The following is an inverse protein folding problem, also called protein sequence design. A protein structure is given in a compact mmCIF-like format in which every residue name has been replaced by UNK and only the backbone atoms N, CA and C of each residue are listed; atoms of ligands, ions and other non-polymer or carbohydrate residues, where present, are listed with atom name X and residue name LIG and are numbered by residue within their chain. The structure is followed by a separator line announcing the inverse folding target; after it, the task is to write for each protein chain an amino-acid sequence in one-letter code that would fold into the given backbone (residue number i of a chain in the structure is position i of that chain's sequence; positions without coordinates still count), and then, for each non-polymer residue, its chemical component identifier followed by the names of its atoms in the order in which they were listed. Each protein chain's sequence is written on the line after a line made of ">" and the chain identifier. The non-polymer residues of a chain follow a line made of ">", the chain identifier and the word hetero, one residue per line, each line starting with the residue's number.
data_IF_113301434817
#
_entry.id   IF_113301434817
#
_cell.length_a   1.000
_cell.length_b   1.000
_cell.length_c   1.000
_cell.angle_alpha   90.00
_cell.angle_beta   90.00
_cell.angle_gamma   90.00
#
_symmetry.space_group_name_H-M   'P 1'
#
loop_
_entity.id
_entity.type
_entity.pdbx_description
1 polymer ?
#
# COMPACT_ATOMS: atom_id res chain seq x y z
N UNK A 1 -1.60 -18.57 9.32
CA UNK A 1 -1.43 -17.85 9.96
C UNK A 1 -2.65 -17.17 10.30
N UNK A 2 -3.63 -16.84 11.45
CA UNK A 2 -4.60 -16.10 11.44
C UNK A 2 -4.45 -14.25 11.24
N UNK A 3 -5.04 -13.77 10.63
CA UNK A 3 -4.63 -12.31 10.63
C UNK A 3 -5.30 -11.55 11.83
N UNK A 4 -5.00 -10.46 12.37
CA UNK A 4 -4.93 -10.11 13.79
C UNK A 4 -6.05 -8.23 13.13
N UNK A 5 -6.81 -8.48 13.88
CA UNK A 5 -7.64 -6.80 13.53
C UNK A 5 -6.98 -5.21 13.61
N UNK A 6 -7.24 -4.95 12.99
CA UNK A 6 -6.18 -3.60 12.79
C UNK A 6 -7.01 -2.36 11.93
N UNK A 7 -7.44 -1.61 12.39
CA UNK A 7 -8.30 -0.22 12.15
C UNK A 7 -7.44 0.70 10.98
N UNK A 8 -7.95 0.54 9.89
CA UNK A 8 -7.29 1.24 8.51
C UNK A 8 -6.50 2.94 9.32
N UNK A 9 -7.11 3.68 9.98
CA UNK A 9 -6.39 5.06 10.62
C UNK A 9 -5.29 4.85 11.24
N UNK A 10 -5.05 3.74 11.89
CA UNK A 10 -4.03 2.86 13.23
C UNK A 10 -2.81 2.75 12.79
N UNK A 11 -3.75 1.70 11.49
CA UNK A 11 -2.68 1.15 10.80
C UNK A 11 -1.66 2.20 10.19
N UNK A 12 -2.46 3.24 9.04
CA UNK A 12 -1.83 4.19 8.55
C UNK A 12 -0.87 4.78 9.12
N UNK A 13 -1.38 5.18 10.95
CA UNK A 13 -0.23 6.13 11.76
C UNK A 13 0.54 4.95 12.28
N UNK A 14 0.79 3.53 11.81
CA UNK A 14 1.67 3.33 12.87
C UNK A 14 2.99 2.80 11.48
N UNK A 15 2.46 2.50 10.04
CA UNK A 15 3.27 2.61 9.53
C UNK A 15 3.85 4.19 9.24
N UNK A 16 3.19 5.35 9.29
CA UNK A 16 3.80 6.17 8.79
C UNK A 16 5.17 6.74 10.41
N UNK A 17 5.13 5.94 11.46
CA UNK A 17 5.92 5.94 12.53
C UNK A 17 7.55 4.94 12.00
N UNK A 18 6.47 3.70 11.39
CA UNK A 18 8.07 3.15 11.13
C UNK A 18 8.93 3.85 10.00
N UNK A 19 7.68 4.34 8.85
CA UNK A 19 8.85 5.08 7.94
C UNK A 19 9.74 6.38 8.05
N UNK A 20 9.50 6.59 9.65
CA UNK A 20 10.72 7.71 10.20
C UNK A 20 11.91 7.32 10.08
N UNK A 21 11.79 6.38 10.46
CA UNK A 21 13.26 5.64 10.45
C UNK A 21 14.37 5.82 10.11
N UNK A 22 13.55 5.17 8.40
CA UNK A 22 14.40 5.41 7.36
C UNK A 22 14.43 6.27 6.35
N UNK A 23 12.83 7.54 6.13
CA UNK A 23 13.03 8.33 4.94
C UNK A 23 12.92 9.52 5.66
N UNK A 24 13.17 10.44 4.43
CA UNK A 24 13.21 11.20 4.73
C UNK A 24 11.37 12.61 4.84
N UNK A 25 11.79 13.07 6.10
CA UNK A 25 10.22 13.68 6.71
C UNK A 25 9.78 14.29 5.49
N UNK A 26 10.16 14.93 4.26
CA UNK A 26 8.96 15.18 3.23
C UNK A 26 8.48 14.16 2.67
N UNK A 27 9.05 13.06 2.54
CA UNK A 27 8.70 11.98 2.36
C UNK A 27 7.28 10.86 2.73
N UNK A 28 7.97 11.38 3.89
CA UNK A 28 6.80 10.27 5.27
C UNK A 28 5.84 11.21 4.75
N UNK A 29 5.85 12.51 4.86
CA UNK A 29 4.55 13.62 4.94
C UNK A 29 4.02 13.67 3.30
N UNK A 30 4.55 12.58 2.00
CA UNK A 30 4.15 12.30 0.73
C UNK A 30 3.19 11.15 1.22
N UNK A 31 3.70 10.23 1.93
CA UNK A 31 2.90 8.86 2.08
C UNK A 31 2.06 9.90 2.86
N UNK A 32 1.48 9.97 3.97
CA UNK A 32 0.38 10.61 4.41
C UNK A 32 -0.42 10.99 4.21
N UNK A 33 -0.57 12.05 2.82
CA UNK A 33 -0.93 12.54 1.85
C UNK A 33 -1.30 12.18 0.95
N UNK A 34 -0.21 10.67 0.42
CA UNK A 34 -0.92 9.73 -0.33
C UNK A 34 -1.88 8.49 0.02
N UNK A 35 -1.87 8.44 1.27
CA UNK A 35 -3.09 7.38 2.11
C UNK A 35 -4.31 7.66 2.89
N UNK A 36 -4.16 9.06 2.94
CA UNK A 36 -5.34 9.78 3.95
C UNK A 36 -6.77 9.45 2.37
N UNK A 37 -6.84 9.66 1.43
CA UNK A 37 -7.85 9.21 0.73
C UNK A 37 -7.97 8.03 0.85
N UNK A 38 -7.56 6.98 0.94
CA UNK A 38 -7.45 5.67 1.27
C UNK A 38 -8.34 5.22 2.51
N UNK A 39 -8.10 5.95 3.73
CA UNK A 39 -8.82 6.07 5.07
C UNK A 39 -10.20 6.70 4.96
N UNK A 40 -10.04 7.50 4.11
CA UNK A 40 -11.29 8.38 4.20
C UNK A 40 -12.47 7.23 2.84
N UNK A 41 -11.46 6.76 2.75
CA UNK A 41 -12.68 5.96 1.77
C UNK A 41 -13.26 4.25 2.51
N UNK A 42 -12.23 4.25 3.23
CA UNK A 42 -12.59 3.09 4.51
C UNK A 42 -13.38 3.34 5.03
N UNK A 43 -13.68 4.60 5.53
CA UNK A 43 -14.70 5.46 6.57
C UNK A 43 -15.98 5.36 6.00
N UNK A 44 -15.92 5.61 4.49
CA UNK A 44 -17.00 5.84 4.05
C UNK A 44 -17.62 4.84 3.62
N UNK A 45 -17.04 3.79 3.40
CA UNK A 45 -17.51 2.47 3.35
C UNK A 45 -17.64 1.28 4.39
N UNK A 46 -17.48 1.56 5.88
CA UNK A 46 -17.83 1.62 6.64
C UNK A 46 -16.75 0.21 6.74
N UNK A 47 -15.26 0.36 6.44
CA UNK A 47 -14.25 -0.50 6.61
C UNK A 47 -13.50 -0.05 7.67
N UNK A 48 -13.72 -0.93 8.90
CA UNK A 48 -12.89 -0.67 10.68
C UNK A 48 -11.98 -1.85 10.61
N UNK A 49 -11.85 -2.88 9.54
CA UNK A 49 -11.07 -3.83 9.64
C UNK A 49 -10.28 -4.01 8.22
N UNK A 50 -9.40 -4.09 8.58
CA UNK A 50 -7.96 -4.32 7.53
C UNK A 50 -8.06 -5.60 6.73
N UNK A 51 -8.27 -6.53 7.60
CA UNK A 51 -8.81 -7.66 7.65
C UNK A 51 -9.91 -8.17 6.07
N UNK A 52 -10.91 -7.03 6.22
CA UNK A 52 -11.94 -7.20 5.38
C UNK A 52 -11.90 -6.87 3.63
N UNK A 53 -10.02 -6.61 3.74
CA UNK A 53 -9.76 -6.45 2.52
C UNK A 53 -9.51 -7.16 1.39
N UNK A 54 -10.10 -6.86 0.06
CA UNK A 54 -10.08 -7.50 -0.86
C UNK A 54 -9.46 -7.08 -2.34
N UNK A 55 -8.98 -7.75 -3.02
CA UNK A 55 -8.76 -7.16 -4.43
C UNK A 55 -10.13 -6.13 -4.98
N UNK A 56 -11.40 -6.60 -4.67
CA UNK A 56 -12.26 -6.22 -5.27
C UNK A 56 -12.82 -4.36 -4.29
N UNK A 57 -12.27 -4.44 -2.96
CA UNK A 57 -12.51 -3.13 -2.52
C UNK A 57 -11.48 -2.09 -2.91
N UNK A 58 -10.27 -2.71 -3.38
CA UNK A 58 -9.10 -1.94 -3.83
C UNK A 58 -9.50 -1.34 -5.18
N UNK A 59 -10.40 -2.32 -5.95
CA UNK A 59 -10.71 -1.97 -7.27
C UNK A 59 -11.28 -0.76 -7.19
N UNK A 60 -12.56 -1.05 -5.95
CA UNK A 60 -13.63 0.00 -6.10
C UNK A 60 -12.76 1.25 -5.24
N UNK A 61 -11.98 1.19 -4.50
CA UNK A 61 -11.26 2.40 -3.58
C UNK A 61 -10.69 3.11 -5.09
N UNK A 62 -9.92 2.20 -6.04
CA UNK A 62 -9.17 3.14 -7.35
C UNK A 62 -9.81 3.85 -8.02
N UNK A 63 -11.47 3.32 -8.21
CA UNK A 63 -12.58 3.49 -9.11
C UNK A 63 -12.97 4.70 -8.77
N UNK A 64 -12.99 4.45 -7.19
CA UNK A 64 -13.89 5.80 -6.58
C UNK A 64 -12.89 7.35 -6.44
N UNK A 65 -11.62 6.99 -6.30
CA UNK A 65 -10.37 7.97 -6.68
C UNK A 65 -10.05 8.64 -7.83
N UNK A 66 -10.02 7.36 -8.32
CA UNK A 66 -10.19 7.97 -9.66
C UNK A 66 -10.90 9.12 -10.40
N UNK A 67 -12.00 9.31 -9.86
CA UNK A 67 -12.62 9.93 -10.25
C UNK A 67 -12.54 11.67 -10.02
N UNK A 68 -11.67 11.82 -9.24
CA UNK A 68 -11.59 13.05 -8.28
C UNK A 68 -9.77 13.35 -8.55
N UNK A 69 -8.80 12.82 -9.32
CA UNK A 69 -7.82 13.06 -9.35
C UNK A 69 -7.09 12.52 -11.13
N UNK A 70 -5.79 13.53 -11.12
CA UNK A 70 -5.31 12.87 -12.53
C UNK A 70 -4.85 11.58 -12.23
N UNK A 71 -4.44 10.93 -13.57
CA UNK A 71 -4.23 9.36 -13.68
C UNK A 71 -2.30 9.18 -13.07
N UNK A 72 -2.05 10.31 -12.69
CA UNK A 72 -0.47 10.60 -12.17
C UNK A 72 -0.63 10.14 -10.55
N UNK A 73 -1.66 11.32 -10.07
CA UNK A 73 -1.94 11.69 -8.82
C UNK A 73 -2.62 9.91 -8.34
N UNK A 74 -2.88 9.73 -9.00
CA UNK A 74 -4.22 8.30 -8.89
C UNK A 74 -2.87 6.67 -8.85
N UNK A 75 -2.03 7.04 -9.61
CA UNK A 75 -0.67 6.34 -9.98
C UNK A 75 0.00 6.18 -8.80
N UNK A 76 0.79 7.15 -8.33
CA UNK A 76 1.44 7.55 -7.25
C UNK A 76 0.65 7.08 -6.01
N UNK A 77 -0.53 7.60 -5.99
CA UNK A 77 -1.52 6.85 -4.71
C UNK A 77 -1.70 6.07 -4.71
N UNK A 78 -1.78 4.80 -5.52
CA UNK A 78 -1.66 3.48 -5.51
C UNK A 78 -0.18 2.64 -5.18
N UNK A 79 0.82 3.13 -5.72
CA UNK A 79 2.08 2.86 -5.16
C UNK A 79 2.01 3.10 -4.01
N UNK A 80 2.18 4.23 -3.27
CA UNK A 80 2.09 4.12 -1.77
C UNK A 80 1.00 3.14 -1.10
N UNK A 81 0.03 3.32 -1.77
CA UNK A 81 -0.85 2.11 -0.88
C UNK A 81 -0.66 0.46 -1.42
N UNK A 82 0.31 0.03 -2.42
CA UNK A 82 0.85 -1.00 -2.00
C UNK A 82 2.22 -1.02 -1.20
N UNK A 83 2.70 -0.12 -1.29
CA UNK A 83 3.92 -0.73 0.13
C UNK A 83 3.41 -0.23 1.35
N UNK A 84 2.28 0.67 1.81
CA UNK A 84 1.29 0.30 2.92
C UNK A 84 0.92 -1.38 3.11
N UNK A 85 0.17 -1.84 2.14
CA UNK A 85 -0.30 -3.57 1.64
C UNK A 85 0.88 -4.12 2.04
N UNK A 86 2.12 -3.41 1.76
CA UNK A 86 3.25 -4.75 2.12
C UNK A 86 3.42 -4.78 3.92
N UNK A 87 3.29 -3.42 3.83
CA UNK A 87 3.69 -3.85 5.48
C UNK A 87 2.77 -3.64 6.48
N UNK A 88 1.65 -3.63 5.94
CA UNK A 88 0.21 -4.52 7.08
C UNK A 88 0.12 -5.78 6.63
N UNK A 89 0.78 -6.45 5.54
CA UNK A 89 0.74 -7.98 5.25
C UNK A 89 1.82 -8.54 6.58
N UNK A 90 2.79 -7.46 6.30
CA UNK A 90 3.70 -8.67 7.09
C UNK A 90 4.09 -8.39 8.76
N UNK A 91 2.79 -7.68 9.36
CA UNK A 91 2.34 -7.98 10.89
C UNK A 91 0.77 -8.08 10.46
N UNK A 92 0.34 -9.21 9.71
CA UNK A 92 -0.46 -10.18 9.69
C UNK A 92 -2.20 -9.01 9.73
N UNK A 93 -2.38 -8.18 8.88
CA UNK A 93 -2.98 -7.18 9.48
C UNK A 93 -4.01 -7.52 8.02
N UNK A 94 -3.80 -8.18 6.80
CA UNK A 94 -4.34 -7.62 5.70
C UNK A 94 -3.86 -9.39 4.62
N UNK A 95 -5.56 -9.80 4.37
CA UNK A 95 -5.22 -11.07 3.45
C UNK A 95 -3.79 -11.53 2.84
N UNK A 96 -3.39 -12.58 2.55
CA UNK A 96 -1.99 -12.55 1.68
C UNK A 96 -2.28 -12.49 0.19
N UNK A 97 -1.03 -12.12 -0.40
CA UNK A 97 -1.14 -11.58 -1.70
C UNK A 97 -2.03 -9.87 -1.92
N UNK A 98 -2.51 -9.30 -0.76
CA UNK A 98 -2.91 -7.96 -1.04
C UNK A 98 -2.25 -6.83 -1.46
N UNK A 99 -1.34 -7.11 -1.65
CA UNK A 99 -0.20 -6.54 -2.04
C UNK A 99 0.08 -6.13 -3.65
N UNK A 100 0.06 -7.15 -4.20
CA UNK A 100 0.03 -8.03 -5.49
C UNK A 100 -1.20 -7.84 -6.45
N UNK A 101 -2.21 -7.89 -5.54
CA UNK A 101 -3.38 -6.71 -5.92
C UNK A 101 -3.52 -5.15 -6.25
N UNK A 102 -3.04 -4.89 -5.51
CA UNK A 102 -3.13 -3.68 -6.09
C UNK A 102 -1.97 -3.50 -6.94
N UNK A 103 -0.71 -3.89 -7.38
CA UNK A 103 0.05 -3.90 -8.08
C UNK A 103 -1.23 -4.33 -9.66
N UNK A 104 -1.87 -5.07 -9.67
CA UNK A 104 -2.34 -5.47 -10.97
C UNK A 104 -3.49 -3.92 -11.23
N UNK A 105 -3.87 -3.45 -10.37
CA UNK A 105 -4.71 -1.96 -10.35
C UNK A 105 -3.92 -0.91 -10.18
N UNK A 106 -2.70 -0.71 -10.57
CA UNK A 106 -2.29 0.96 -10.75
C UNK A 106 -2.32 0.58 -11.94
N UNK A 107 -2.70 2.29 -12.39
CA UNK A 107 -3.03 2.53 -13.76
C UNK A 107 -1.76 2.31 -14.78
N UNK A 108 -1.07 2.19 -15.94
CA UNK A 108 -0.02 1.81 -16.47
C UNK A 108 -0.26 3.48 -17.39
N UNK A 109 0.63 3.90 -17.71
CA UNK A 109 0.96 5.10 -18.74
C UNK A 109 1.05 4.63 -20.09
N UNK A 110 0.29 5.39 -20.63
CA UNK A 110 0.43 5.39 -22.10
C UNK A 110 1.52 6.23 -22.54
N UNK A 111 2.80 5.57 -23.73
CA UNK A 111 3.92 6.02 -23.95
C UNK A 111 4.83 7.38 -23.91
N UNK A 112 4.07 8.17 -24.15
CA UNK A 112 4.25 9.80 -24.08
C UNK A 112 4.68 10.86 -22.97
N UNK A 113 4.51 9.98 -21.45
CA UNK A 113 4.57 11.08 -20.28
C UNK A 113 5.81 11.28 -19.49
N UNK A 114 6.72 11.79 -19.79
CA UNK A 114 8.17 12.16 -19.08
C UNK A 114 8.30 12.48 -17.57
N UNK A 115 8.78 12.40 -16.92
CA UNK A 115 9.08 12.88 -15.60
C UNK A 115 7.82 12.54 -14.75
N UNK A 116 7.89 11.78 -14.12
CA UNK A 116 7.62 11.34 -12.66
C UNK A 116 8.72 11.34 -11.58
N UNK A 117 9.26 12.42 -11.16
CA UNK A 117 10.52 12.23 -10.04
C UNK A 117 9.41 11.62 -8.75
N UNK A 118 9.22 10.13 -9.05
CA UNK A 118 8.79 9.49 -7.33
C UNK A 118 9.02 8.00 -7.49
N UNK A 119 9.87 8.06 -8.98
CA UNK A 119 10.22 6.97 -8.97
C UNK A 119 12.20 7.28 -9.11
N UNK A 120 12.73 6.30 -7.85
CA UNK A 120 14.04 6.40 -7.33
C UNK A 120 13.92 7.17 -6.11
N UNK A 121 13.45 7.37 -4.96
CA UNK A 121 14.36 7.27 -3.77
C UNK A 121 13.55 6.12 -3.28
N UNK A 122 14.34 5.28 -2.71
CA UNK A 122 14.06 4.47 -1.38
C UNK A 122 13.59 2.74 -2.30
N UNK A 123 14.24 2.22 -2.76
CA UNK A 123 14.21 0.75 -3.42
C UNK A 123 15.08 0.37 -2.26
N UNK A 124 15.09 0.82 -0.60
CA UNK A 124 16.69 0.58 0.01
C UNK A 124 15.77 -0.09 1.59
N UNK A 125 14.41 -0.88 1.04
CA UNK A 125 14.90 -2.12 2.34
C UNK A 125 14.29 -3.70 1.51
N UNK A 126 15.40 -4.32 1.12
CA UNK A 126 15.95 -5.32 1.79
C UNK A 126 14.54 -6.20 2.14
N UNK A 127 14.58 -6.92 0.92
CA UNK A 127 14.12 -8.45 1.32
C UNK A 127 14.56 -8.91 2.35
N UNK A 128 14.93 -8.98 3.79
CA UNK A 128 15.73 -9.71 4.28
C UNK A 128 14.70 -10.49 4.74
N UNK A 129 15.12 -12.29 4.43
CA UNK A 129 14.11 -13.39 4.57
C UNK A 129 12.82 -13.53 4.73
N UNK A 130 12.28 -13.62 3.66
CA UNK A 130 10.91 -14.08 3.18
C UNK A 130 10.83 -15.87 2.66
N UNK A 131 12.30 -16.13 2.25
CA UNK A 131 12.43 -17.04 0.89
C UNK A 131 13.59 -17.99 1.59
N UNK A 132 14.09 -18.07 2.20
CA UNK A 132 14.48 -18.63 3.20
C UNK A 132 13.86 -20.09 3.74
N UNK A 133 12.40 -19.90 4.18
CA UNK A 133 11.91 -20.67 4.68
C UNK A 133 10.80 -22.07 4.17
N UNK A 134 10.78 -21.59 2.56
CA UNK A 134 10.36 -23.03 1.94
C UNK A 134 11.30 -23.91 1.19
N UNK A 135 12.61 -24.02 1.15
CA UNK A 135 13.48 -24.74 0.83
C UNK A 135 14.10 -25.70 1.57
N UNK A 136 13.95 -25.91 3.23
CA UNK A 136 14.79 -26.77 3.97
C UNK A 136 13.81 -27.47 4.91
N UNK A 137 13.32 -29.11 4.13
CA UNK A 137 12.22 -29.77 4.92
C UNK A 137 11.89 -31.02 4.51
N UNK A 138 12.30 -31.60 2.98
CA UNK A 138 11.68 -32.34 2.21
C UNK A 138 13.46 -33.12 2.13
N UNK A 139 14.05 -33.66 2.57
CA UNK A 139 15.09 -34.77 2.52
C UNK A 139 15.31 -35.26 3.94
#
# INVERSE_FOLDING_TARGET
>A
MSLEPYAPQEAVTDFLEDQKEGQAKNTVQNYKYALRPFVDFCHENQIENLNDLTGRRLKEFKTWRGKQVSLTTLRNQMWTLKKFMRFCQAIEAVPHGLPMKVESLVPQKDGNDSRDEFIEAEIADVILDYLEKYEYGSL
#
